data_IF_252383330099
#
_entry.id   IF_252383330099
#
_cell.length_a   1.000
_cell.length_b   1.000
_cell.length_c   1.000
_cell.angle_alpha   90.00
_cell.angle_beta   90.00
_cell.angle_gamma   90.00
#
_symmetry.space_group_name_H-M   'P 1'
#
loop_
_entity.id
_entity.type
_entity.pdbx_description
1 polymer ?
#
# COMPACT_ATOMS: atom_id res chain seq x y z
N UNK A 1 6.35 -5.54 -71.30
CA UNK A 1 4.79 -5.50 -70.55
C UNK A 1 4.24 -6.53 -70.01
N UNK A 2 3.88 -6.49 -68.59
CA UNK A 2 3.09 -7.49 -67.93
C UNK A 2 4.16 -8.15 -66.46
N UNK A 3 4.01 -6.63 -65.55
CA UNK A 3 4.31 -7.43 -63.89
C UNK A 3 2.71 -7.92 -63.92
N UNK A 4 2.80 -9.36 -62.94
CA UNK A 4 2.26 -9.67 -62.71
C UNK A 4 1.46 -9.08 -60.96
N UNK A 5 0.39 -8.33 -60.82
CA UNK A 5 -0.31 -7.78 -59.94
C UNK A 5 -0.42 -8.98 -58.82
N UNK A 6 -0.12 -9.34 -58.63
CA UNK A 6 -0.52 -10.33 -56.93
C UNK A 6 -1.24 -8.97 -55.88
N UNK A 7 -2.67 -9.08 -55.75
CA UNK A 7 -4.08 -8.46 -55.29
C UNK A 7 -3.53 -9.18 -53.90
N UNK A 8 -3.17 -8.39 -52.88
CA UNK A 8 -3.09 -9.12 -51.19
C UNK A 8 -4.58 -8.86 -50.97
N UNK A 9 -5.22 -10.04 -50.49
CA UNK A 9 -6.56 -10.20 -49.99
C UNK A 9 -5.95 -9.39 -48.59
N UNK A 10 -7.07 -8.51 -48.37
CA UNK A 10 -7.37 -8.06 -47.14
C UNK A 10 -7.96 -8.79 -45.93
N UNK A 11 -7.30 -9.29 -45.28
CA UNK A 11 -7.07 -10.00 -43.81
C UNK A 11 -8.30 -9.39 -42.83
N UNK A 12 -9.60 -10.37 -43.43
CA UNK A 12 -10.57 -9.66 -42.32
C UNK A 12 -10.44 -9.43 -40.77
N UNK A 13 -10.98 -8.37 -40.12
CA UNK A 13 -10.63 -8.23 -38.89
C UNK A 13 -11.09 -8.83 -38.31
N UNK A 14 -10.39 -9.73 -37.31
CA UNK A 14 -10.12 -11.18 -36.67
C UNK A 14 -11.65 -10.69 -35.53
N UNK A 15 -12.61 -11.61 -35.51
CA UNK A 15 -13.65 -11.55 -34.56
C UNK A 15 -13.88 -11.46 -33.24
N UNK A 16 -13.96 -10.57 -32.69
CA UNK A 16 -13.56 -10.40 -30.97
C UNK A 16 -14.38 -11.29 -30.57
N UNK A 17 -13.17 -12.39 -29.87
CA UNK A 17 -13.55 -13.29 -29.08
C UNK A 17 -14.96 -12.96 -27.80
N UNK A 18 -15.30 -14.26 -27.26
CA UNK A 18 -16.71 -13.85 -26.52
C UNK A 18 -15.72 -13.16 -25.37
N UNK A 19 -16.86 -12.10 -24.77
CA UNK A 19 -16.56 -10.82 -23.70
C UNK A 19 -15.89 -12.12 -22.52
N UNK A 20 -14.23 -12.01 -22.29
CA UNK A 20 -14.02 -12.39 -21.25
C UNK A 20 -15.06 -11.88 -19.89
N UNK A 21 -14.70 -13.31 -18.93
CA UNK A 21 -15.36 -12.87 -17.70
C UNK A 21 -14.89 -11.84 -17.11
N UNK A 22 -15.31 -10.69 -17.33
CA UNK A 22 -15.31 -9.47 -16.17
C UNK A 22 -14.79 -9.95 -15.13
N UNK A 23 -13.84 -9.90 -14.37
CA UNK A 23 -13.38 -10.07 -12.95
C UNK A 23 -13.57 -8.71 -12.28
N UNK A 24 -14.72 -8.42 -12.04
CA UNK A 24 -15.25 -7.24 -11.51
C UNK A 24 -14.77 -7.38 -9.50
N UNK A 25 -13.86 -5.95 -9.81
CA UNK A 25 -13.93 -5.88 -8.02
C UNK A 25 -14.65 -6.03 -7.10
N UNK A 26 -15.39 -5.92 -5.69
CA UNK A 26 -16.39 -6.17 -4.75
C UNK A 26 -16.37 -4.50 -5.09
N UNK A 27 -18.08 -4.37 -4.52
CA UNK A 27 -18.98 -3.23 -4.40
C UNK A 27 -19.02 -3.03 -2.98
N UNK A 28 -18.18 -2.82 -1.91
CA UNK A 28 -18.86 -2.84 -0.92
C UNK A 28 -19.91 -2.27 -0.42
N UNK A 29 -19.44 -1.02 -1.28
CA UNK A 29 -20.52 1.09 -0.60
C UNK A 29 -22.14 0.19 -1.69
N UNK A 30 -22.09 -0.05 -2.22
CA UNK A 30 -23.48 -0.65 -3.57
C UNK A 30 -22.58 -0.32 -4.62
N UNK A 31 -23.27 0.64 -5.19
CA UNK A 31 -22.47 1.88 -6.84
C UNK A 31 -21.03 1.78 -7.08
N UNK A 32 -20.65 1.25 -8.04
CA UNK A 32 -19.63 1.32 -8.34
C UNK A 32 -18.92 3.10 -8.57
N UNK A 33 -17.85 2.83 -9.25
CA UNK A 33 -16.96 3.91 -9.49
C UNK A 33 -17.37 4.22 -11.46
N UNK A 34 -17.45 5.17 -12.02
CA UNK A 34 -17.40 5.01 -13.64
C UNK A 34 -15.78 4.72 -14.09
N UNK A 35 -14.91 5.02 -13.44
CA UNK A 35 -13.53 4.63 -13.56
C UNK A 35 -13.33 3.62 -13.54
N UNK A 36 -14.10 2.81 -12.72
CA UNK A 36 -13.80 1.09 -12.36
C UNK A 36 -13.85 0.11 -13.68
N UNK A 37 -15.06 0.54 -14.21
CA UNK A 37 -15.35 -0.03 -15.58
C UNK A 37 -13.98 0.75 -17.11
N UNK A 38 -13.56 1.80 -16.98
CA UNK A 38 -12.77 2.06 -17.75
C UNK A 38 -11.46 1.18 -18.02
N UNK A 39 -11.22 1.01 -19.27
CA UNK A 39 -10.28 -0.03 -19.32
C UNK A 39 -8.45 0.61 -18.85
N UNK A 40 -7.81 -0.24 -18.27
CA UNK A 40 -6.62 -0.07 -17.61
C UNK A 40 -5.18 0.63 -19.18
N UNK A 41 -5.08 1.89 -18.66
CA UNK A 41 -4.04 2.27 -19.40
C UNK A 41 -2.38 1.83 -19.34
N UNK A 42 -1.79 2.40 -20.05
CA UNK A 42 -0.22 2.38 -19.52
C UNK A 42 0.54 3.72 -19.63
N UNK A 43 1.32 4.27 -18.37
CA UNK A 43 2.17 5.42 -17.84
C UNK A 43 3.28 5.34 -19.75
N UNK A 44 2.77 6.89 -19.86
CA UNK A 44 3.89 7.22 -20.68
C UNK A 44 5.22 6.85 -20.45
N UNK A 45 6.01 6.81 -19.21
CA UNK A 45 7.39 6.72 -18.81
C UNK A 45 7.12 4.57 -18.39
N UNK A 46 8.14 3.56 -18.32
CA UNK A 46 8.18 2.68 -17.71
C UNK A 46 7.84 2.50 -16.35
N UNK A 47 6.69 2.00 -16.07
CA UNK A 47 6.35 2.03 -14.36
C UNK A 47 6.58 0.68 -13.62
N UNK A 48 6.82 0.82 -12.52
CA UNK A 48 6.41 -0.54 -11.46
C UNK A 48 5.03 -1.31 -11.66
N UNK A 49 4.83 -2.19 -11.19
CA UNK A 49 4.18 -3.10 -11.56
C UNK A 49 2.60 -2.36 -10.83
N UNK A 50 1.65 -2.55 -12.16
CA UNK A 50 0.33 -1.81 -11.21
C UNK A 50 -0.31 -2.35 -9.90
N UNK A 51 -0.21 -3.65 -9.87
CA UNK A 51 -0.33 -4.93 -9.11
C UNK A 51 0.83 -4.83 -8.44
N UNK A 52 0.64 -5.43 -7.38
CA UNK A 52 1.98 -5.67 -6.38
C UNK A 52 0.93 -6.64 -5.33
N UNK A 53 0.83 -7.77 -5.09
CA UNK A 53 0.70 -8.34 -3.69
C UNK A 53 1.59 -9.98 -3.66
N UNK A 54 1.59 -10.27 -2.31
CA UNK A 54 2.80 -11.15 -1.68
C UNK A 54 1.23 -12.06 -0.59
N UNK A 55 2.11 -13.01 -0.71
CA UNK A 55 1.19 -13.78 0.88
C UNK A 55 2.33 -14.86 1.29
N UNK A 56 2.44 -14.57 2.56
CA UNK A 56 3.68 -15.39 3.48
C UNK A 56 3.00 -15.76 4.76
N UNK A 57 3.83 -16.97 5.39
CA UNK A 57 3.80 -17.48 6.74
C UNK A 57 4.87 -16.94 7.33
N UNK A 58 4.90 -16.58 8.37
CA UNK A 58 6.49 -15.89 9.18
C UNK A 58 6.65 -16.28 10.76
N UNK A 59 6.99 -17.37 11.19
CA UNK A 59 6.39 -17.97 12.45
C UNK A 59 4.63 -18.28 12.82
N UNK A 60 4.20 -17.89 13.41
CA UNK A 60 2.57 -17.75 13.94
C UNK A 60 1.84 -16.54 13.35
N UNK A 61 2.55 -15.81 12.41
CA UNK A 61 1.75 -14.54 11.77
C UNK A 61 1.38 -14.98 10.32
N UNK A 62 0.48 -15.12 9.96
CA UNK A 62 -0.23 -15.46 8.39
C UNK A 62 -0.16 -13.95 8.13
N UNK A 63 0.73 -13.63 6.94
CA UNK A 63 0.12 -12.17 6.39
C UNK A 63 -0.05 -12.33 4.94
N UNK A 64 -0.91 -11.12 3.82
CA UNK A 64 -1.57 -10.78 2.90
C UNK A 64 -0.86 -9.63 2.71
N UNK A 65 -0.36 -8.97 1.40
CA UNK A 65 -0.01 -7.74 1.31
C UNK A 65 -0.38 -7.32 -0.08
N UNK A 66 -1.17 -6.03 -0.62
CA UNK A 66 -1.43 -6.06 -1.86
C UNK A 66 -1.42 -4.19 -2.17
N UNK A 67 -0.88 -3.93 -3.09
CA UNK A 67 -0.95 -2.36 -3.76
C UNK A 67 -1.31 -2.26 -4.65
N UNK A 68 -2.15 -1.97 -5.22
CA UNK A 68 -2.60 -1.56 -6.72
C UNK A 68 -3.38 0.27 -7.06
N UNK A 69 -2.67 0.08 -8.61
CA UNK A 69 -2.98 1.51 -8.73
C UNK A 69 -4.31 1.62 -8.67
N UNK A 70 -5.05 2.96 -8.50
CA UNK A 70 -6.41 3.84 -8.40
C UNK A 70 -7.15 3.34 -9.65
N UNK A 71 -8.25 3.23 -9.39
CA UNK A 71 -9.20 3.64 -10.53
C UNK A 71 -9.25 4.91 -11.37
N UNK A 72 -8.80 6.28 -11.05
CA UNK A 72 -8.38 7.47 -11.45
C UNK A 72 -7.67 7.36 -11.85
N UNK A 73 -6.34 7.21 -11.66
CA UNK A 73 -4.59 6.98 -11.84
C UNK A 73 -4.78 5.95 -12.77
N UNK A 74 -5.34 4.44 -13.16
CA UNK A 74 -5.22 3.94 -14.15
C UNK A 74 -6.14 3.86 -15.28
N UNK A 75 -7.13 4.84 -15.49
CA UNK A 75 -7.69 4.88 -16.63
C UNK A 75 -7.70 6.59 -16.70
N UNK A 76 -6.64 7.58 -16.24
CA UNK A 76 -6.18 8.47 -17.03
C UNK A 76 -5.46 8.28 -17.93
N UNK A 77 -5.47 9.66 -18.72
CA UNK A 77 -4.45 9.47 -20.33
C UNK A 77 -3.75 10.27 -20.52
N UNK A 78 -2.67 10.60 -20.13
CA UNK A 78 -1.59 9.24 -19.97
C UNK A 78 -1.95 8.67 -18.91
N UNK A 79 -1.80 7.46 -18.22
CA UNK A 79 -2.19 7.01 -17.17
C UNK A 79 -1.31 7.38 -15.89
N UNK A 80 -1.55 7.30 -14.90
CA UNK A 80 -0.53 7.38 -13.65
C UNK A 80 -0.03 6.42 -13.29
N UNK A 81 1.49 6.22 -12.73
CA UNK A 81 1.95 5.31 -11.59
C UNK A 81 1.43 5.07 -10.63
N UNK A 82 1.18 3.99 -9.99
CA UNK A 82 1.03 3.63 -9.05
C UNK A 82 2.02 4.04 -7.98
N UNK A 83 1.11 5.45 -6.58
CA UNK A 83 1.90 5.92 -6.07
C UNK A 83 2.29 5.28 -5.02
N UNK A 84 1.59 4.54 -4.57
CA UNK A 84 1.90 3.85 -2.96
C UNK A 84 2.83 2.50 -3.04
N UNK A 85 3.14 2.56 -2.36
CA UNK A 85 4.36 1.27 -1.75
C UNK A 85 4.22 0.40 -0.53
N UNK A 86 4.62 -0.99 -0.38
CA UNK A 86 4.86 -1.52 0.89
C UNK A 86 6.17 -2.46 0.36
N UNK A 87 6.48 -2.98 1.77
CA UNK A 87 7.73 -3.76 1.74
C UNK A 87 7.64 -4.28 3.44
N UNK A 88 8.03 -5.90 3.13
CA UNK A 88 8.15 -6.84 4.09
C UNK A 88 9.48 -7.53 4.08
N UNK A 89 9.67 -7.42 5.59
CA UNK A 89 10.92 -7.96 5.59
C UNK A 89 11.24 -9.00 6.59
N UNK A 90 12.43 -9.05 7.72
CA UNK A 90 12.55 -10.02 8.33
C UNK A 90 13.81 -9.67 9.45
N UNK A 91 14.01 -9.19 10.69
CA UNK A 91 15.35 -9.35 10.83
C UNK A 91 16.13 -10.42 10.87
N UNK A 92 17.63 -10.06 11.08
CA UNK A 92 18.55 -11.27 10.73
C UNK A 92 18.32 -12.37 11.82
N UNK A 93 17.80 -12.03 12.54
CA UNK A 93 17.67 -13.46 14.34
C UNK A 93 16.46 -14.11 13.69
N UNK A 94 15.22 -13.65 12.52
CA UNK A 94 14.37 -13.68 12.01
C UNK A 94 12.77 -13.84 13.33
N UNK A 95 13.26 -13.27 14.15
CA UNK A 95 12.40 -13.00 15.31
C UNK A 95 10.97 -11.81 14.84
N UNK A 96 11.66 -11.37 14.44
CA UNK A 96 10.38 -9.92 13.45
C UNK A 96 9.69 -9.58 12.73
N UNK A 97 8.74 -9.66 11.53
CA UNK A 97 8.57 -9.48 10.78
C UNK A 97 8.33 -7.55 10.38
N UNK A 98 9.43 -7.18 9.61
CA UNK A 98 9.12 -6.15 9.42
C UNK A 98 8.59 -5.54 8.55
N UNK A 99 7.56 -4.78 8.47
CA UNK A 99 6.30 -4.08 7.49
C UNK A 99 6.59 -2.50 7.43
N UNK A 100 6.67 -1.59 5.95
CA UNK A 100 6.91 -0.68 5.38
C UNK A 100 5.60 -0.63 4.86
N UNK A 101 4.74 0.61 5.09
CA UNK A 101 3.75 0.99 3.94
C UNK A 101 4.11 2.68 3.41
N UNK A 102 3.96 3.01 1.98
CA UNK A 102 3.96 4.36 2.59
C UNK A 102 2.80 4.90 1.30
N UNK A 103 2.53 6.03 0.88
CA UNK A 103 1.61 7.14 -0.12
C UNK A 103 2.43 8.08 -0.53
N UNK A 104 2.37 7.85 -1.33
CA UNK A 104 3.55 9.15 -2.61
C UNK A 104 2.28 9.98 -2.89
N UNK A 105 2.49 11.38 -2.12
CA UNK A 105 1.77 12.84 -2.46
C UNK A 105 1.34 12.79 -4.00
N UNK A 106 -0.10 13.12 -4.52
CA UNK A 106 -0.42 13.22 -5.62
C UNK A 106 0.11 14.75 -6.08
N UNK A 107 -0.10 15.47 -5.65
CA UNK A 107 0.50 16.72 -5.97
C UNK A 107 2.59 16.40 -6.39
N UNK A 108 3.12 15.21 -6.42
CA UNK A 108 4.42 15.25 -6.38
C UNK A 108 4.82 14.10 -7.75
N UNK A 109 5.56 14.82 -8.81
CA UNK A 109 5.86 14.63 -9.80
C UNK A 109 5.68 12.98 -9.85
N UNK A 110 7.19 12.56 -8.87
CA UNK A 110 7.73 11.06 -9.16
C UNK A 110 7.30 10.40 -7.77
N UNK A 111 6.10 10.66 -7.15
CA UNK A 111 5.72 10.46 -5.66
C UNK A 111 6.02 8.83 -5.59
N UNK A 112 5.78 7.90 -6.62
CA UNK A 112 5.79 6.53 -6.81
C UNK A 112 7.33 6.64 -6.85
N UNK A 113 8.70 6.97 -7.19
CA UNK A 113 9.91 6.60 -6.71
C UNK A 113 9.90 6.93 -5.13
N UNK A 114 9.60 8.10 -4.68
CA UNK A 114 9.74 8.60 -2.89
C UNK A 114 9.03 7.70 -2.03
N UNK A 115 7.53 7.32 -2.35
CA UNK A 115 7.39 6.08 -1.57
C UNK A 115 7.74 4.71 -1.31
N UNK A 116 8.80 4.38 -2.56
CA UNK A 116 9.30 3.01 -2.57
C UNK A 116 10.71 3.36 -2.37
N UNK A 117 11.19 4.44 -2.35
CA UNK A 117 12.48 4.56 -1.70
C UNK A 117 12.40 4.23 -0.17
N UNK A 118 11.56 5.11 0.23
CA UNK A 118 10.70 5.34 2.07
C UNK A 118 10.67 4.21 2.39
N UNK A 119 9.98 2.84 1.55
CA UNK A 119 10.15 1.48 2.29
C UNK A 119 10.78 0.60 2.74
N UNK A 120 11.70 0.76 1.29
CA UNK A 120 13.23 0.10 1.36
C UNK A 120 14.24 0.82 2.34
N UNK A 121 14.03 2.18 2.29
CA UNK A 121 15.00 2.74 3.32
C UNK A 121 14.68 2.37 4.69
N UNK A 122 13.45 2.29 5.12
CA UNK A 122 12.51 1.86 6.59
C UNK A 122 12.85 0.71 6.70
N UNK A 123 12.48 -0.61 6.24
CA UNK A 123 13.07 -1.74 5.97
C UNK A 123 14.63 -1.86 6.41
N UNK A 124 15.19 -1.97 5.56
CA UNK A 124 16.71 -1.67 5.89
C UNK A 124 17.22 -1.12 6.69
N UNK A 125 16.80 0.52 7.06
CA UNK A 125 17.09 0.54 8.54
C UNK A 125 16.81 0.00 9.97
N UNK A 126 15.49 -0.54 9.96
CA UNK A 126 15.29 -1.00 10.58
C UNK A 126 16.18 -2.46 11.01
N UNK A 127 16.35 -3.10 10.24
CA UNK A 127 16.77 -4.57 10.08
C UNK A 127 18.33 -4.33 10.21
N UNK A 128 18.62 -3.24 10.19
CA UNK A 128 20.28 -2.74 10.58
C UNK A 128 20.50 -2.50 12.04
N UNK A 129 19.18 -2.05 12.49
CA UNK A 129 19.32 -1.35 13.95
C UNK A 129 18.79 -2.33 14.80
N UNK A 130 17.74 -3.12 14.65
CA UNK A 130 17.65 -4.85 15.24
C UNK A 130 19.08 -5.80 15.37
N UNK A 131 19.53 -5.69 14.24
CA UNK A 131 20.95 -6.64 14.09
C UNK A 131 21.99 -6.06 15.21
N UNK A 132 21.75 -4.96 15.61
CA UNK A 132 22.84 -4.13 16.40
C UNK A 132 22.26 -4.00 17.89
N UNK A 133 20.60 -4.76 18.17
CA UNK A 133 20.48 -4.42 19.11
C UNK A 133 20.23 -2.70 19.76
N UNK A 134 20.24 -1.77 18.82
CA UNK A 134 20.15 -0.47 18.92
C UNK A 134 18.08 0.07 18.97
N UNK A 135 18.11 0.83 20.12
CA UNK A 135 17.22 1.08 20.05
C UNK A 135 16.03 1.86 18.94
N UNK A 136 14.47 1.59 18.87
CA UNK A 136 14.26 2.11 17.54
C UNK A 136 13.42 3.64 18.10
N UNK A 137 14.30 4.19 17.12
CA UNK A 137 13.75 5.36 17.11
C UNK A 137 13.31 6.43 15.77
N UNK A 138 12.16 6.36 16.26
CA UNK A 138 11.30 6.99 14.66
C UNK A 138 11.87 8.40 13.87
N UNK A 139 12.60 9.19 14.94
CA UNK A 139 13.21 10.18 13.37
C UNK A 139 14.21 9.92 13.51
N UNK A 140 15.32 9.06 13.83
CA UNK A 140 16.61 8.56 12.91
C UNK A 140 16.21 7.76 12.03
N UNK A 141 15.23 6.99 11.85
CA UNK A 141 14.69 5.73 11.56
C UNK A 141 14.14 6.60 9.73
N UNK A 142 13.34 7.59 9.86
CA UNK A 142 12.41 8.44 9.17
C UNK A 142 13.66 9.27 8.18
N UNK A 143 14.98 10.02 8.96
CA UNK A 143 15.86 10.47 8.73
C UNK A 143 16.52 10.25 7.39
N UNK A 144 16.47 8.54 8.27
CA UNK A 144 17.89 7.92 6.82
C UNK A 144 16.91 7.33 5.33
N UNK A 145 15.95 7.14 5.70
CA UNK A 145 14.70 7.29 4.84
C UNK A 145 14.50 8.74 3.39
N UNK A 146 14.18 9.57 4.90
CA UNK A 146 14.51 10.99 3.79
C UNK A 146 15.86 11.18 2.93
N UNK A 147 17.30 10.70 3.24
CA UNK A 147 18.10 11.24 2.78
C UNK A 147 18.22 10.44 1.77
N UNK A 148 17.65 8.82 1.54
CA UNK A 148 17.66 8.31 0.74
C UNK A 148 16.77 8.63 -0.40
N UNK A 149 15.68 8.92 -0.23
CA UNK A 149 14.88 9.64 -1.07
C UNK A 149 15.32 11.36 -1.69
N UNK A 150 16.28 11.90 -1.54
CA UNK A 150 16.81 13.47 -1.18
C UNK A 150 18.27 12.56 -2.28
N UNK A 151 18.49 11.33 -2.19
CA UNK A 151 19.78 10.99 -2.75
C UNK A 151 19.06 10.55 -4.20
N UNK A 152 17.67 9.79 -4.03
CA UNK A 152 17.10 9.69 -5.39
C UNK A 152 16.53 10.91 -6.10
N UNK A 153 16.37 11.67 -5.39
CA UNK A 153 15.45 12.93 -6.14
C UNK A 153 16.94 13.53 -7.37
N UNK A 154 18.32 13.57 -6.52
CA UNK A 154 19.12 14.50 -6.69
C UNK A 154 19.92 13.18 -8.43
N UNK A 155 19.56 11.71 -8.16
CA UNK A 155 20.07 11.21 -9.24
C UNK A 155 19.45 11.18 -9.72
N UNK A 156 17.79 11.10 -10.19
CA UNK A 156 17.27 11.15 -10.90
C UNK A 156 16.85 13.01 -11.48
N UNK A 157 17.86 13.76 -10.91
CA UNK A 157 17.99 15.11 -11.72
C UNK A 157 16.65 15.95 -11.19
N UNK A 158 15.66 15.62 -10.18
CA UNK A 158 14.90 16.31 -10.07
C UNK A 158 14.72 16.84 -8.28
N UNK A 159 13.72 17.83 -7.99
CA UNK A 159 13.77 18.11 -6.38
C UNK A 159 13.28 17.23 -5.36
N UNK A 160 13.49 17.28 -4.33
CA UNK A 160 12.49 16.84 -3.23
C UNK A 160 11.24 17.09 -3.05
N UNK A 161 10.69 17.92 -3.97
CA UNK A 161 9.17 18.31 -3.98
C UNK A 161 8.67 17.15 -5.05
N UNK A 162 9.65 16.85 -5.62
CA UNK A 162 9.01 15.93 -6.56
C UNK A 162 8.92 14.43 -6.43
N UNK A 163 9.51 13.88 -5.01
CA UNK A 163 9.64 12.73 -4.32
C UNK A 163 8.80 12.63 -2.93
N UNK A 164 7.63 13.71 -2.61
CA UNK A 164 7.32 13.36 -1.17
C UNK A 164 5.88 12.17 -0.98
N UNK A 165 6.31 11.77 0.35
CA UNK A 165 5.89 10.30 0.71
C UNK A 165 5.41 10.70 2.08
N UNK A 166 3.92 10.13 2.17
CA UNK A 166 3.78 9.57 3.60
C UNK A 166 4.62 8.17 4.18
N UNK A 167 4.85 7.75 5.41
CA UNK A 167 5.15 6.24 5.42
C UNK A 167 4.69 6.11 6.78
N UNK A 168 5.04 4.40 7.01
CA UNK A 168 4.17 4.18 8.56
C UNK A 168 5.68 2.77 8.37
N UNK A 169 6.13 2.60 9.07
CA UNK A 169 6.67 1.34 9.82
C UNK A 169 6.72 0.83 10.81
N UNK A 170 6.56 -0.99 11.09
CA UNK A 170 6.08 -1.36 12.28
C UNK A 170 7.12 -2.72 12.08
N UNK A 171 7.26 -2.74 13.21
CA UNK A 171 8.23 -4.09 13.98
C UNK A 171 7.17 -5.07 14.94
N UNK A 172 6.70 -6.51 14.18
CA UNK A 172 6.29 -7.38 14.71
C UNK A 172 6.56 -8.68 15.38
N UNK A 173 7.01 -8.68 16.29
CA UNK A 173 7.62 -10.06 16.68
C UNK A 173 6.57 -11.21 16.22
N UNK A 174 7.52 -12.44 15.70
CA UNK A 174 6.67 -13.86 15.01
C UNK A 174 5.94 -14.55 15.84
N UNK A 175 6.68 -14.91 17.18
CA UNK A 175 6.33 -15.41 18.33
C UNK A 175 5.64 -14.69 19.37
N UNK A 176 4.34 -14.77 20.18
CA UNK A 176 3.88 -13.93 21.11
C UNK A 176 4.41 -13.90 22.42
N UNK A 177 4.65 -13.45 23.28
CA UNK A 177 5.03 -12.94 24.77
C UNK A 177 4.24 -14.70 25.27
N UNK A 178 4.47 -14.90 26.46
CA UNK A 178 4.38 -16.51 27.03
C UNK A 178 2.56 -15.93 27.51
N UNK A 179 1.93 -14.98 27.39
CA UNK A 179 0.68 -14.47 28.36
C UNK A 179 -0.13 -14.90 26.33
N UNK A 180 0.20 -14.86 25.23
CA UNK A 180 0.25 -14.53 24.24
C UNK A 180 -0.19 -13.60 23.63
N UNK A 181 -0.06 -12.48 23.69
CA UNK A 181 0.42 -10.85 23.45
C UNK A 181 1.32 -11.01 22.36
N UNK A 182 1.03 -9.48 21.35
CA UNK A 182 2.40 -9.29 20.91
C UNK A 182 2.68 -7.99 20.95
N UNK A 183 3.52 -7.47 21.19
CA UNK A 183 4.26 -5.95 21.44
C UNK A 183 4.81 -5.70 19.86
N UNK A 184 4.05 -4.91 19.45
CA UNK A 184 4.42 -4.34 17.87
C UNK A 184 4.44 -2.84 18.31
N UNK A 185 5.89 -2.47 17.58
CA UNK A 185 6.08 -1.53 17.56
C UNK A 185 6.06 -0.33 16.34
N UNK A 186 5.36 0.54 16.53
CA UNK A 186 4.83 1.50 15.26
C UNK A 186 5.65 2.81 15.14
N UNK A 187 6.06 3.05 13.76
CA UNK A 187 5.98 4.36 13.56
C UNK A 187 5.97 5.19 12.27
N UNK A 188 4.97 6.33 12.27
CA UNK A 188 4.54 6.67 11.29
C UNK A 188 4.68 8.47 11.05
N UNK A 189 4.73 8.71 9.88
CA UNK A 189 4.41 10.24 9.45
C UNK A 189 3.26 10.05 8.61
N UNK A 190 2.00 11.46 9.09
CA UNK A 190 1.16 11.59 8.16
C UNK A 190 0.18 10.62 8.29
N UNK A 191 -0.89 10.55 7.34
CA UNK A 191 -2.31 10.13 7.48
C UNK A 191 -2.20 8.58 7.09
N UNK A 192 -1.24 7.93 6.65
CA UNK A 192 -0.90 6.22 6.50
C UNK A 192 -1.11 5.80 8.07
N UNK A 193 -1.99 4.59 8.37
CA UNK A 193 -2.19 3.94 9.56
C UNK A 193 -2.23 2.68 9.80
N UNK A 194 -2.42 2.34 11.12
CA UNK A 194 -2.86 0.33 11.35
C UNK A 194 -3.95 0.62 12.49
N UNK A 195 -4.61 -0.32 11.47
CA UNK A 195 -6.53 -0.73 12.47
C UNK A 195 -5.77 -2.52 12.83
N UNK A 196 -7.19 -2.19 14.02
CA UNK A 196 -6.95 -3.28 14.47
C UNK A 196 -8.46 -3.80 14.09
N UNK A 197 -8.86 -5.70 13.55
CA UNK A 197 -9.90 -5.73 13.44
C UNK A 197 -11.15 -5.85 14.45
N UNK A 198 -12.24 -5.08 14.87
CA UNK A 198 -13.33 -5.68 15.76
C UNK A 198 -14.50 -6.67 15.25
N UNK A 199 -15.38 -6.72 16.08
CA UNK A 199 -16.31 -7.55 15.45
C UNK A 199 -17.27 -7.30 15.04
N UNK A 200 -17.44 -5.84 14.83
CA UNK A 200 -18.04 -5.46 13.42
C UNK A 200 -17.51 -4.39 12.44
N UNK A 201 -16.41 -4.29 12.58
CA UNK A 201 -15.48 -3.18 11.62
C UNK A 201 -14.20 -3.19 12.28
N UNK A 202 -13.52 -1.96 12.15
CA UNK A 202 -11.50 -1.76 12.47
C UNK A 202 -11.55 -0.58 13.49
N UNK A 203 -10.60 -1.28 14.16
CA UNK A 203 -10.58 0.53 15.26
C UNK A 203 -9.03 0.56 15.01
N UNK A 204 -8.96 2.02 14.70
CA UNK A 204 -7.93 2.45 14.10
C UNK A 204 -7.11 2.78 15.74
N UNK A 205 -5.64 2.52 15.11
CA UNK A 205 -4.70 2.37 16.83
C UNK A 205 -3.66 3.54 16.28
N UNK A 206 -2.89 3.61 15.17
CA UNK A 206 -1.96 5.11 14.52
C UNK A 206 -2.60 5.29 13.68
N UNK A 207 -2.32 6.71 13.15
CA UNK A 207 -2.44 7.70 12.15
C UNK A 207 -3.23 8.77 12.48
N UNK A 208 -3.71 9.81 11.83
CA UNK A 208 -4.28 11.13 12.27
C UNK A 208 -5.82 10.32 11.43
N UNK A 209 -6.96 11.18 11.92
CA UNK A 209 -7.97 11.31 11.85
C UNK A 209 -8.48 12.70 10.46
N UNK A 210 -8.90 12.52 9.65
CA UNK A 210 -8.70 13.77 8.37
C UNK A 210 -9.96 14.28 8.93
N UNK A 211 -10.04 15.14 9.69
CA UNK A 211 -11.11 16.32 9.72
C UNK A 211 -10.95 17.70 9.02
N UNK A 212 -12.14 18.52 8.83
CA UNK A 212 -12.01 19.65 8.39
C UNK A 212 -11.95 19.69 6.75
N UNK A 213 -11.94 20.84 6.30
CA UNK A 213 -12.19 21.73 5.09
C UNK A 213 -10.85 21.44 3.95
N UNK A 214 -9.70 21.34 4.92
CA UNK A 214 -8.21 20.56 4.32
C UNK A 214 -7.88 18.90 4.69
N UNK A 215 -8.73 18.48 4.84
CA UNK A 215 -8.85 17.37 5.43
C UNK A 215 -7.76 16.50 4.29
N UNK A 216 -7.51 16.81 2.83
CA UNK A 216 -6.50 16.14 1.86
C UNK A 216 -5.18 16.97 2.26
N UNK A 217 -5.20 17.64 2.67
CA UNK A 217 -3.70 18.54 2.46
C UNK A 217 -2.63 18.13 3.38
N UNK A 218 -1.49 17.24 2.92
CA UNK A 218 -0.38 17.16 4.17
C UNK A 218 0.43 18.23 4.53
N UNK A 219 0.38 18.42 5.60
CA UNK A 219 1.52 19.56 6.23
C UNK A 219 3.21 19.01 6.13
N UNK A 220 2.86 17.37 6.73
CA UNK A 220 3.96 16.71 7.46
C UNK A 220 4.49 15.92 6.59
N UNK A 221 6.01 15.32 5.62
CA UNK A 221 6.07 14.49 4.68
C UNK A 221 7.39 14.28 4.80
N UNK A 222 7.72 13.27 4.38
CA UNK A 222 8.81 12.89 3.79
C UNK A 222 9.44 13.43 2.48
N UNK A 223 10.85 13.94 2.25
CA UNK A 223 11.53 14.11 2.81
C UNK A 223 12.24 15.24 3.85
N UNK A 224 10.66 16.32 3.49
CA UNK A 224 11.36 17.34 4.53
C UNK A 224 10.89 17.37 6.27
N UNK A 225 10.16 16.51 6.48
CA UNK A 225 9.48 16.23 8.34
C UNK A 225 10.26 15.20 8.71
N UNK A 226 11.29 14.60 8.52
CA UNK A 226 11.66 13.11 9.29
C UNK A 226 11.53 13.13 10.61
N UNK A 227 11.70 14.40 11.57
CA UNK A 227 11.59 14.78 13.09
C UNK A 227 10.13 14.58 13.70
N UNK A 228 9.01 14.86 12.74
CA UNK A 228 7.82 14.71 13.01
C UNK A 228 7.13 13.03 12.88
N UNK A 229 8.21 12.51 12.61
CA UNK A 229 7.89 11.10 13.00
C UNK A 229 7.22 10.58 14.05
N UNK A 230 5.88 9.92 14.84
CA UNK A 230 5.36 9.33 15.61
C UNK A 230 6.09 8.16 16.08
N UNK A 231 5.68 7.36 17.31
CA UNK A 231 5.28 6.18 17.51
C UNK A 231 4.75 5.58 18.57
N UNK A 232 4.20 4.57 18.24
CA UNK A 232 3.07 3.55 19.27
C UNK A 232 4.06 2.36 19.57
N UNK A 233 3.36 1.84 20.88
CA UNK A 233 3.52 0.47 21.00
C UNK A 233 2.25 0.09 21.26
N UNK A 234 1.98 -0.70 20.11
CA UNK A 234 0.37 -1.86 20.29
C UNK A 234 1.07 -3.39 20.78
N UNK A 235 -0.61 -3.34 21.51
CA UNK A 235 -0.33 -4.91 22.01
C UNK A 235 -1.72 -5.54 21.03
N UNK A 236 -1.49 -6.30 20.35
CA UNK A 236 -2.19 -7.46 20.14
C UNK A 236 -2.50 -8.23 21.09
N UNK A 237 -4.14 -8.46 21.40
CA UNK A 237 -4.47 -9.66 21.88
C UNK A 237 -4.11 -11.56 20.99
N UNK A 238 -3.96 -12.13 21.27
CA UNK A 238 -3.97 -13.50 20.79
C UNK A 238 -5.71 -13.84 19.51
N UNK A 239 -4.78 -13.95 18.36
CA UNK A 239 -5.92 -14.16 16.95
C UNK A 239 -6.41 -12.87 16.44
N UNK A 240 -5.94 -11.72 17.29
CA UNK A 240 -6.09 -10.52 16.46
C UNK A 240 -5.85 -10.11 14.93
N UNK A 241 -6.62 -9.01 14.02
CA UNK A 241 -6.14 -9.39 13.17
C UNK A 241 -5.60 -7.89 12.85
N UNK A 242 -4.29 -7.22 12.65
CA UNK A 242 -3.44 -6.22 11.94
C UNK A 242 -3.72 -5.49 10.83
N UNK A 243 -4.36 -4.36 10.81
CA UNK A 243 -4.14 -4.20 8.70
C UNK A 243 -3.18 -2.54 9.47
N UNK A 244 -2.23 -2.51 8.15
CA UNK A 244 -1.33 -1.62 8.14
C UNK A 244 -1.48 -0.84 6.40
N UNK A 245 -2.05 0.23 6.17
CA UNK A 245 -2.71 1.12 5.46
C UNK A 245 -2.39 2.20 4.75
N UNK A 246 -2.54 2.98 3.51
CA UNK A 246 -2.66 4.04 3.36
C UNK A 246 -4.04 4.36 3.06
N UNK A 247 -4.58 5.46 2.53
CA UNK A 247 -5.84 6.34 3.08
C UNK A 247 -6.77 5.41 2.26
N UNK A 248 -6.24 4.97 0.67
CA UNK A 248 -7.12 4.20 -0.05
C UNK A 248 -7.98 2.93 0.39
N UNK A 249 -7.58 2.90 1.81
CA UNK A 249 -8.05 1.69 2.08
C UNK A 249 -8.43 1.84 3.75
N UNK A 250 -7.83 2.79 4.43
CA UNK A 250 -8.11 3.85 5.71
C UNK A 250 -9.70 4.34 5.31
N UNK A 251 -10.05 4.89 4.62
CA UNK A 251 -11.16 6.37 4.02
C UNK A 251 -12.21 5.11 3.59
N UNK A 252 -11.95 4.36 3.03
CA UNK A 252 -12.99 3.05 2.91
C UNK A 252 -13.17 2.42 4.20
N UNK A 253 -12.60 2.31 4.98
CA UNK A 253 -13.12 1.78 6.75
C UNK A 253 -13.94 2.87 7.27
N UNK A 254 -13.32 4.42 7.32
CA UNK A 254 -14.40 5.42 7.71
C UNK A 254 -15.79 5.39 6.97
N UNK A 255 -15.43 5.46 5.58
CA UNK A 255 -16.97 5.42 4.87
C UNK A 255 -17.66 4.22 4.72
N UNK A 256 -18.18 3.38 5.70
CA UNK A 256 -18.91 2.43 5.58
C UNK A 256 -18.42 0.55 5.37
N UNK A 257 -17.38 0.72 4.53
CA UNK A 257 -16.68 -0.51 4.18
C UNK A 257 -16.41 -1.37 5.24
N UNK A 258 -16.28 -0.90 6.24
CA UNK A 258 -15.68 -1.78 7.57
C UNK A 258 -15.99 -2.90 7.83
N UNK A 259 -17.38 -3.14 8.38
CA UNK A 259 -18.05 -4.63 8.41
C UNK A 259 -17.77 -5.34 7.01
N UNK A 260 -17.43 -4.79 5.82
CA UNK A 260 -17.53 -6.14 4.98
C UNK A 260 -15.43 -6.18 5.12
N UNK A 261 -15.07 -5.48 5.09
CA UNK A 261 -13.95 -5.74 5.49
C UNK A 261 -13.19 -6.81 6.73
N UNK A 262 -14.35 -6.52 7.82
CA UNK A 262 -14.12 -7.24 9.09
C UNK A 262 -14.24 -8.67 9.13
N UNK A 263 -15.49 -8.51 8.08
CA UNK A 263 -15.56 -9.89 7.45
C UNK A 263 -14.72 -10.93 6.27
N UNK A 264 -14.50 -10.11 5.48
CA UNK A 264 -13.51 -10.55 4.69
C UNK A 264 -12.30 -11.25 5.07
N UNK A 265 -11.75 -10.23 5.83
CA UNK A 265 -10.45 -10.76 6.43
C UNK A 265 -10.62 -10.82 8.38
N UNK A 266 -11.92 -11.55 8.74
CA UNK A 266 -11.56 -12.63 9.70
C UNK A 266 -10.86 -13.24 9.69
N UNK A 267 -10.57 -14.16 8.89
CA UNK A 267 -9.43 -15.64 8.17
C UNK A 267 -8.72 -14.69 6.98
N UNK A 268 -7.33 -15.10 6.71
CA UNK A 268 -6.76 -15.12 6.03
C UNK A 268 -7.04 -15.73 4.22
N UNK A 269 -7.99 -14.84 3.79
CA UNK A 269 -8.08 -15.02 2.25
C UNK A 269 -6.75 -15.23 1.03
N UNK A 270 -7.28 -16.08 0.34
CA UNK A 270 -6.59 -16.35 -1.12
C UNK A 270 -6.19 -14.78 -1.33
N UNK A 271 -4.98 -15.12 -1.89
CA UNK A 271 -3.96 -13.95 -2.77
C UNK A 271 -5.14 -13.26 -3.17
N UNK A 272 -5.32 -13.91 -4.53
CA UNK A 272 -6.16 -13.41 -5.55
C UNK A 272 -7.45 -12.50 -5.01
N UNK A 273 -8.23 -13.58 -3.74
CA UNK A 273 -9.43 -12.92 -3.02
C UNK A 273 -8.92 -11.20 -2.44
N UNK A 274 -7.85 -11.66 -1.74
CA UNK A 274 -6.94 -10.40 -1.14
C UNK A 274 -6.93 -8.92 -1.97
N UNK A 275 -6.33 -9.48 -3.42
CA UNK A 275 -6.11 -8.38 -4.51
C UNK A 275 -7.60 -7.88 -4.88
N UNK A 276 -8.43 -8.54 -4.91
CA UNK A 276 -9.85 -8.33 -5.08
C UNK A 276 -10.81 -7.65 -3.95
N UNK A 277 -10.09 -7.77 -3.14
CA UNK A 277 -11.03 -7.12 -1.77
C UNK A 277 -10.28 -5.63 -1.84
N UNK A 278 -8.29 -5.32 -2.02
CA UNK A 278 -7.90 -3.94 -1.92
C UNK A 278 -8.15 -3.13 -2.95
N UNK A 279 -8.46 -3.99 -4.02
CA UNK A 279 -8.62 -3.05 -5.77
C UNK A 279 -10.63 -3.23 -5.67
N UNK A 280 -11.01 -3.08 -4.44
CA UNK A 280 -12.28 -2.98 -4.34
C UNK A 280 -13.40 -1.83 -5.27
N UNK A 281 -14.59 -1.78 -5.51
CA UNK A 281 -14.98 -1.04 -6.27
C UNK A 281 -16.13 0.24 -5.29
N UNK A 282 -15.48 1.47 -5.52
CA UNK A 282 -16.95 2.60 -5.10
C UNK A 282 -16.54 3.47 -4.98
N UNK A 283 -17.73 4.76 -5.41
CA UNK A 283 -17.88 5.97 -5.78
C UNK A 283 -16.95 6.66 -4.91
N UNK A 284 -16.47 7.69 -5.61
CA UNK A 284 -15.35 8.50 -4.58
C UNK A 284 -14.41 8.22 -4.03
N UNK A 285 -14.01 7.24 -3.88
CA UNK A 285 -12.55 6.30 -3.49
C UNK A 285 -11.73 5.70 -4.53
N UNK A 286 -11.28 6.63 -5.24
CA UNK A 286 -10.66 6.48 -6.79
C UNK A 286 -8.94 6.45 -6.83
N UNK A 287 -8.48 6.61 -5.27
CA UNK A 287 -7.12 6.90 -5.19
C UNK A 287 -6.59 5.18 -5.47
N UNK A 288 -5.07 5.22 -5.56
CA UNK A 288 -3.93 4.01 -5.00
C UNK A 288 -4.30 3.29 -4.05
N UNK A 289 -4.55 2.09 -3.66
CA UNK A 289 -4.52 1.31 -2.50
C UNK A 289 -3.96 0.21 -2.26
N UNK A 290 -3.78 0.56 -0.57
CA UNK A 290 -2.48 -0.35 -0.21
C UNK A 290 -2.87 -1.05 1.64
N UNK A 291 -2.47 -2.52 1.32
CA UNK A 291 -2.96 -3.00 2.48
C UNK A 291 -2.00 -3.92 3.10
N UNK A 292 -1.77 -4.35 4.06
CA UNK A 292 -0.82 -5.33 4.72
C UNK A 292 -1.54 -5.69 5.98
N UNK A 293 -1.90 -6.80 5.42
CA UNK A 293 -3.09 -7.67 7.22
C UNK A 293 -2.29 -8.70 7.24
N UNK A 294 -1.93 -8.56 8.66
CA UNK A 294 -2.06 -9.65 9.32
C UNK A 294 -2.30 -10.22 10.61
N UNK A 295 -2.96 -11.73 10.20
CA UNK A 295 -3.39 -12.46 11.21
C UNK A 295 -2.46 -13.27 12.52
N UNK A 296 -2.74 -12.98 13.78
CA UNK A 296 -2.01 -13.44 14.66
C UNK A 296 -2.56 -15.17 14.85
N UNK A 297 -1.84 -16.05 14.80
CA UNK A 297 -2.02 -17.42 15.40
C UNK A 297 -2.44 -18.18 13.98
N UNK A 298 -2.56 -17.83 12.93
CA UNK A 298 -3.49 -18.39 11.41
C UNK A 298 -2.59 -18.83 10.42
#
# INVERSE_FOLDING_TARGET
MGILNRRRRAAAPAAAGPPEPAWDFPRPLGAGARQAGEPWRLPDEPAISGIAADAVRVGALTVRAASLVGPAHRCAEPAQHRQDAYRLGRDQARRHLLVAVADGMSDSSRSHLGANVAVTALIGRLRADLARGAPLDAPALFLDAARQMSGMAAQQQVTENDVRAAALAAVVPVEPAADGRRLVWAAWLADVGAWVRADTGWTRLVGDEKHGLDADALTEFLPFHPDRARTARLTLEKGAVLALATDGIGDGFADGAAPWFADRWCDPPHIASFVADVGYDARGLLDDRTAVVIWCDR
#
